data_IF_045566985478
#
_entry.id   IF_045566985478
#
_cell.length_a   1.000
_cell.length_b   1.000
_cell.length_c   1.000
_cell.angle_alpha   90.00
_cell.angle_beta   90.00
_cell.angle_gamma   90.00
#
_symmetry.space_group_name_H-M   'P 1'
#
loop_
_entity.id
_entity.type
_entity.pdbx_description
1 polymer ?
#
# COMPACT_ATOMS: atom_id res chain seq x y z
N UNK A 1 2.07 29.15 9.26
CA UNK A 1 3.33 28.18 9.17
C UNK A 1 3.14 26.37 9.22
N UNK A 2 2.31 26.01 8.74
CA UNK A 2 2.18 24.00 8.67
C UNK A 2 4.02 23.73 8.14
N UNK A 3 4.42 23.63 9.58
CA UNK A 3 5.70 23.15 9.52
C UNK A 3 5.85 21.51 8.81
N UNK A 4 6.87 21.31 8.30
CA UNK A 4 7.23 19.94 7.66
C UNK A 4 7.70 19.40 9.18
N UNK A 5 7.29 18.16 9.20
CA UNK A 5 7.60 17.45 10.34
C UNK A 5 8.33 16.44 10.09
N UNK A 6 9.55 16.14 10.64
CA UNK A 6 10.54 15.47 9.84
C UNK A 6 11.13 14.62 11.48
N UNK A 7 11.04 13.37 10.89
CA UNK A 7 11.14 12.30 12.12
C UNK A 7 13.23 11.82 11.38
N UNK A 8 13.78 11.78 12.12
CA UNK A 8 14.88 11.60 11.43
C UNK A 8 15.95 11.14 12.51
N UNK A 9 17.22 10.21 12.28
CA UNK A 9 18.62 9.58 12.79
C UNK A 9 17.90 8.91 14.70
N UNK A 10 16.70 8.14 14.30
CA UNK A 10 16.10 7.53 15.05
C UNK A 10 14.83 8.08 16.28
N UNK A 11 14.67 9.59 15.39
CA UNK A 11 13.48 10.27 16.54
C UNK A 11 11.90 9.67 15.97
N UNK A 12 11.66 9.09 16.99
CA UNK A 12 10.37 8.86 16.69
C UNK A 12 9.50 10.42 17.41
N UNK A 13 8.58 10.42 16.09
CA UNK A 13 7.34 11.41 16.11
C UNK A 13 5.40 10.89 16.41
N UNK A 14 4.95 11.45 17.01
CA UNK A 14 3.79 11.48 16.75
C UNK A 14 2.64 12.08 16.29
N UNK A 15 1.95 12.39 15.22
CA UNK A 15 1.00 13.31 15.03
C UNK A 15 -0.34 13.89 16.08
N UNK A 16 -0.43 14.89 16.45
CA UNK A 16 -1.77 14.98 17.20
C UNK A 16 -2.57 15.73 16.29
N UNK A 17 -4.01 15.49 16.47
CA UNK A 17 -4.77 16.31 15.70
C UNK A 17 -4.78 17.92 15.59
N UNK A 18 -4.42 18.28 16.80
CA UNK A 18 -4.72 19.55 16.86
C UNK A 18 -3.80 20.23 16.29
N UNK A 19 -3.98 21.48 15.41
CA UNK A 19 -3.63 22.81 14.90
C UNK A 19 -3.00 22.35 13.47
N UNK A 20 -4.01 21.61 12.79
CA UNK A 20 -3.69 21.36 10.97
C UNK A 20 -4.99 22.20 9.94
N UNK A 21 -5.76 23.47 10.62
CA UNK A 21 -6.85 23.45 10.10
C UNK A 21 -6.84 23.57 8.38
N UNK A 22 -7.29 22.19 7.83
CA UNK A 22 -7.72 22.19 6.41
C UNK A 22 -6.43 21.97 5.75
N UNK A 23 -5.01 22.63 5.91
CA UNK A 23 -3.82 22.87 5.16
C UNK A 23 -3.48 20.99 5.16
N UNK A 24 -2.53 20.61 4.12
CA UNK A 24 -1.95 19.01 4.07
C UNK A 24 -0.58 19.62 4.91
N UNK A 25 -0.56 18.20 5.64
CA UNK A 25 0.62 17.99 6.36
C UNK A 25 1.58 17.44 5.78
N UNK A 26 3.01 17.97 5.45
CA UNK A 26 3.80 17.50 4.62
C UNK A 26 4.84 16.46 5.92
N UNK A 27 4.90 15.32 5.54
CA UNK A 27 5.57 14.42 6.53
C UNK A 27 6.88 13.92 6.19
N UNK A 28 8.19 13.65 6.80
CA UNK A 28 9.05 13.07 6.16
C UNK A 28 9.93 12.14 7.09
N UNK A 29 10.40 10.93 6.59
CA UNK A 29 11.18 10.22 7.54
C UNK A 29 12.13 9.25 7.17
N UNK A 30 13.34 9.38 7.85
CA UNK A 30 14.61 9.31 7.35
C UNK A 30 15.34 8.35 8.40
N UNK A 31 16.36 7.76 7.77
CA UNK A 31 17.64 7.77 8.79
C UNK A 31 17.18 6.96 10.08
N UNK A 32 16.20 5.90 10.14
CA UNK A 32 16.04 5.04 11.35
C UNK A 32 15.06 5.95 12.38
N UNK A 33 14.27 6.91 11.80
CA UNK A 33 13.83 8.14 11.96
C UNK A 33 12.17 6.93 12.22
N UNK A 34 11.15 7.44 12.88
CA UNK A 34 9.42 7.04 12.75
C UNK A 34 8.49 7.67 12.69
N UNK A 35 7.64 7.99 12.43
CA UNK A 35 6.34 8.75 12.29
C UNK A 35 5.05 7.86 12.97
N UNK A 36 4.21 8.13 13.71
CA UNK A 36 3.13 7.62 13.55
C UNK A 36 2.07 8.82 13.40
N UNK A 37 0.93 8.19 12.49
CA UNK A 37 -0.42 9.10 12.39
C UNK A 37 -1.31 8.88 13.47
N UNK A 38 -1.81 10.43 13.46
CA UNK A 38 -3.30 10.97 14.51
C UNK A 38 -4.54 9.80 13.67
N UNK A 39 -5.03 9.19 14.47
CA UNK A 39 -6.39 9.34 14.48
C UNK A 39 -7.25 10.53 13.56
N UNK A 40 -7.90 9.90 12.46
CA UNK A 40 -8.76 11.27 11.50
C UNK A 40 -8.33 11.92 10.79
N UNK A 41 -6.83 11.32 10.29
CA UNK A 41 -5.51 11.57 9.52
C UNK A 41 -5.48 10.34 8.27
N UNK A 42 -5.96 11.14 6.87
CA UNK A 42 -5.64 10.26 5.66
C UNK A 42 -4.32 10.41 5.56
N UNK A 43 -3.52 9.08 5.38
CA UNK A 43 -2.71 9.48 4.76
C UNK A 43 -1.64 9.08 3.52
N UNK A 44 -0.96 9.20 2.66
CA UNK A 44 0.20 9.10 1.61
C UNK A 44 1.20 8.76 1.72
N UNK A 45 1.80 7.95 1.42
CA UNK A 45 3.67 7.65 2.14
C UNK A 45 3.92 7.11 0.49
N UNK A 46 5.05 7.79 0.11
CA UNK A 46 6.14 7.60 -1.06
C UNK A 46 7.50 7.20 -0.19
N UNK A 47 8.10 5.95 -0.57
CA UNK A 47 9.51 5.52 -0.28
C UNK A 47 10.17 6.20 -1.50
N UNK A 48 11.06 6.95 -1.54
CA UNK A 48 12.18 7.63 -2.53
C UNK A 48 13.38 6.89 -2.44
N UNK A 49 14.10 6.43 -1.03
CA UNK A 49 15.17 5.66 -0.90
C UNK A 49 15.38 4.69 0.09
N UNK A 50 16.29 3.31 -0.18
CA UNK A 50 16.38 2.41 0.71
C UNK A 50 15.51 1.91 1.06
N UNK A 51 14.57 1.22 2.08
CA UNK A 51 13.41 0.74 2.59
C UNK A 51 12.92 1.23 4.12
N UNK A 52 11.13 1.51 3.65
CA UNK A 52 10.50 1.75 5.29
C UNK A 52 9.52 0.39 5.29
N UNK A 53 9.07 0.27 6.80
CA UNK A 53 8.40 -0.46 7.68
C UNK A 53 7.47 0.34 8.00
N UNK A 54 5.87 -0.50 7.30
CA UNK A 54 4.69 0.53 7.98
C UNK A 54 3.82 -0.25 8.67
N UNK A 55 3.20 0.08 9.83
CA UNK A 55 2.40 -0.99 10.61
C UNK A 55 1.37 -0.42 10.72
N UNK A 56 0.33 -0.52 10.63
CA UNK A 56 -1.17 -0.17 10.54
C UNK A 56 -2.22 -0.99 11.02
N UNK A 57 -3.75 -0.77 11.20
CA UNK A 57 -4.82 -1.76 11.38
C UNK A 57 -5.05 -2.73 10.64
N UNK A 58 -4.10 -2.33 9.26
CA UNK A 58 -4.94 -3.29 8.11
C UNK A 58 -3.10 -3.84 7.74
N UNK A 59 -2.54 -3.94 8.90
CA UNK A 59 -1.43 -5.31 9.21
C UNK A 59 -0.09 -4.51 8.89
N UNK A 60 1.27 -5.28 8.36
CA UNK A 60 2.63 -4.82 8.08
C UNK A 60 3.08 -4.74 6.62
N UNK A 61 3.68 -3.60 6.33
CA UNK A 61 3.91 -3.31 4.87
C UNK A 61 5.59 -3.07 4.71
N UNK A 62 6.37 -3.84 3.96
CA UNK A 62 7.40 -3.46 3.83
C UNK A 62 7.68 -2.35 2.16
N UNK A 63 8.33 -1.24 2.30
CA UNK A 63 7.87 -0.45 1.39
C UNK A 63 9.49 -0.73 0.81
N UNK A 64 9.28 -0.26 -0.47
CA UNK A 64 10.84 -0.20 -1.78
C UNK A 64 10.99 1.30 -2.18
N UNK A 65 11.63 1.81 -2.85
CA UNK A 65 11.89 2.69 -3.66
C UNK A 65 11.08 2.52 -4.86
N UNK A 66 10.45 3.90 -4.42
CA UNK A 66 9.16 3.56 -5.93
C UNK A 66 7.69 3.15 -5.46
N UNK A 67 7.65 2.31 -3.96
CA UNK A 67 6.47 2.09 -3.63
C UNK A 67 5.42 3.21 -2.94
N UNK A 68 3.89 3.41 -3.17
CA UNK A 68 3.52 4.16 -2.38
C UNK A 68 2.45 3.46 -1.57
N UNK A 69 1.97 4.26 -0.69
CA UNK A 69 0.93 3.81 0.32
C UNK A 69 -0.15 4.50 0.63
N UNK A 70 -1.58 4.81 0.82
CA UNK A 70 -1.91 5.07 1.28
C UNK A 70 -3.32 4.48 2.35
N UNK A 71 -3.86 5.33 3.58
CA UNK A 71 -4.37 5.20 4.89
C UNK A 71 -5.42 5.73 4.68
N UNK A 72 -6.16 4.73 4.93
CA UNK A 72 -7.39 5.62 5.93
C UNK A 72 -7.38 6.14 7.18
N UNK A 73 -8.58 6.94 7.77
CA UNK A 73 -8.21 8.12 8.30
C UNK A 73 -8.05 7.52 10.12
N UNK A 74 -8.96 5.91 9.71
CA UNK A 74 -9.13 5.23 10.80
C UNK A 74 -7.45 4.19 11.28
N UNK A 75 -6.80 4.20 9.77
CA UNK A 75 -6.01 3.29 9.92
C UNK A 75 -4.67 3.22 11.13
N UNK A 76 -4.29 4.73 11.48
CA UNK A 76 -3.09 4.98 12.15
C UNK A 76 -1.41 4.72 11.84
N UNK A 77 -1.16 4.78 10.76
CA UNK A 77 -0.13 3.65 10.88
C UNK A 77 1.26 4.48 11.01
N UNK A 78 2.34 3.94 11.31
CA UNK A 78 3.30 4.17 11.78
C UNK A 78 4.37 3.86 10.65
N UNK A 79 5.01 4.70 10.45
CA UNK A 79 6.20 4.38 9.19
C UNK A 79 7.69 4.64 9.70
N UNK A 80 8.31 3.72 10.03
CA UNK A 80 9.83 3.66 10.22
C UNK A 80 10.90 3.56 8.97
N UNK A 81 11.51 4.45 9.01
CA UNK A 81 13.00 3.80 7.89
C UNK A 81 14.18 3.45 8.11
N UNK A 82 14.49 2.93 7.72
CA UNK A 82 15.78 2.30 7.26
C UNK A 82 16.93 3.28 7.47
N UNK A 83 18.25 2.63 7.68
CA UNK A 83 19.32 3.44 7.65
C UNK A 83 19.91 4.30 6.46
N UNK A 84 19.33 3.67 5.41
CA UNK A 84 19.02 4.75 4.23
C UNK A 84 18.05 5.27 3.44
N UNK A 85 17.07 4.99 4.37
CA UNK A 85 15.93 5.01 3.93
C UNK A 85 15.41 6.39 3.93
N UNK A 86 14.44 6.96 3.11
CA UNK A 86 13.99 8.40 3.11
C UNK A 86 12.38 7.97 2.33
N UNK A 87 11.70 8.31 3.36
CA UNK A 87 10.37 8.07 3.01
C UNK A 87 9.37 9.29 2.71
N UNK A 88 8.81 10.18 1.87
CA UNK A 88 8.00 11.29 2.44
C UNK A 88 6.27 10.84 2.71
N UNK A 89 5.76 11.60 3.20
CA UNK A 89 4.19 11.62 3.14
C UNK A 89 3.22 12.92 3.41
N UNK A 90 2.25 12.63 3.36
CA UNK A 90 1.19 13.74 2.95
C UNK A 90 0.13 13.37 4.20
N UNK A 91 -0.05 14.28 5.17
CA UNK A 91 -1.31 13.94 5.78
C UNK A 91 -2.74 14.90 5.75
N UNK A 92 -4.05 14.56 5.57
CA UNK A 92 -5.03 15.12 5.05
C UNK A 92 -6.06 14.67 6.46
N UNK A 93 -7.06 15.73 7.01
CA UNK A 93 -7.72 15.81 7.87
C UNK A 93 -8.73 16.18 6.81
N UNK A 94 -10.15 16.10 7.55
CA UNK A 94 -11.53 15.72 6.93
C UNK A 94 -11.86 17.24 6.00
N UNK A 95 -11.09 18.64 6.28
CA UNK A 95 -11.23 19.97 5.89
C UNK A 95 -10.18 19.52 4.71
N UNK A 96 -9.21 18.93 4.52
CA UNK A 96 -8.03 18.51 3.44
C UNK A 96 -8.76 17.78 2.66
N UNK A 97 -9.38 16.94 2.75
CA UNK A 97 -10.49 15.87 1.86
C UNK A 97 -11.36 16.39 0.93
N UNK A 98 -11.75 17.42 2.11
CA UNK A 98 -12.88 18.04 1.50
C UNK A 98 -12.29 19.23 0.18
N UNK A 99 -12.06 19.59 0.40
CA UNK A 99 -10.81 20.74 -0.15
C UNK A 99 -10.51 20.19 -1.99
N UNK A 100 -9.59 19.10 -1.29
CA UNK A 100 -9.15 18.12 -2.46
C UNK A 100 -10.73 17.39 -3.71
N UNK A 101 -11.70 16.89 -2.58
CA UNK A 101 -12.78 16.93 -3.74
C UNK A 101 -13.64 17.88 -4.42
N UNK A 102 -13.42 18.99 -3.61
CA UNK A 102 -13.99 20.12 -4.68
C UNK A 102 -12.75 20.67 -5.80
N UNK A 103 -11.73 20.20 -5.47
CA UNK A 103 -10.73 20.61 -6.41
C UNK A 103 -10.82 19.70 -8.11
N UNK A 104 -10.76 18.83 -7.63
CA UNK A 104 -10.97 16.84 -8.49
C UNK A 104 -12.50 16.73 -8.93
N UNK A 105 -13.31 16.23 -8.08
CA UNK A 105 -14.70 15.91 -7.94
C UNK A 105 -13.78 14.26 -7.79
N UNK A 106 -12.37 14.08 -6.96
CA UNK A 106 -11.79 12.87 -6.69
C UNK A 106 -12.11 12.76 -5.49
N UNK A 107 -11.87 11.37 -4.79
CA UNK A 107 -11.92 11.00 -3.21
C UNK A 107 -10.79 10.00 -3.65
N UNK A 108 -9.66 10.51 -2.39
CA UNK A 108 -8.70 9.23 -2.17
C UNK A 108 -9.14 7.83 -1.52
N UNK A 109 -8.81 6.70 -1.92
CA UNK A 109 -8.46 5.43 -1.19
C UNK A 109 -7.53 4.77 -0.48
N UNK A 110 -8.08 4.26 0.67
CA UNK A 110 -6.57 3.21 1.09
C UNK A 110 -5.97 2.55 -0.07
N UNK A 111 -4.65 2.12 -0.23
CA UNK A 111 -4.15 1.14 -0.99
C UNK A 111 -3.09 1.39 -1.16
N UNK A 112 -2.03 0.59 -2.56
CA UNK A 112 -0.88 0.96 -2.64
C UNK A 112 -0.36 0.60 -3.96
N UNK A 113 1.14 0.79 -4.85
CA UNK A 113 0.84 0.38 -5.99
C UNK A 113 2.52 1.20 -6.01
N UNK A 114 3.07 1.05 -7.12
CA UNK A 114 4.24 1.68 -7.22
C UNK A 114 4.36 2.88 -8.57
N UNK A 115 5.19 3.78 -8.15
CA UNK A 115 5.79 4.90 -9.24
C UNK A 115 6.35 4.65 -9.94
N UNK A 116 6.79 5.36 -11.59
CA UNK A 116 7.78 5.15 -12.03
C UNK A 116 8.61 6.12 -11.65
N UNK A 117 9.77 6.01 -12.27
CA UNK A 117 11.12 7.15 -11.64
C UNK A 117 10.74 9.07 -11.81
N UNK A 118 9.80 8.83 -13.19
CA UNK A 118 9.52 10.09 -13.20
C UNK A 118 8.64 10.87 -12.41
N UNK A 119 7.68 9.99 -12.23
CA UNK A 119 6.74 10.28 -10.92
C UNK A 119 7.00 10.68 -9.57
N UNK A 120 8.09 9.69 -9.45
CA UNK A 120 8.95 9.54 -8.34
C UNK A 120 9.60 10.87 -7.97
N UNK A 121 10.58 11.80 -9.11
CA UNK A 121 10.77 12.96 -9.09
C UNK A 121 9.73 14.03 -8.95
N UNK A 122 8.58 14.05 -9.35
CA UNK A 122 7.22 15.01 -9.89
C UNK A 122 6.83 14.40 -8.21
N UNK A 123 6.46 13.89 -7.87
CA UNK A 123 5.89 13.33 -6.34
C UNK A 123 7.21 14.27 -5.39
N UNK A 124 8.32 14.65 -5.38
CA UNK A 124 9.09 14.76 -4.47
C UNK A 124 9.17 16.47 -4.36
N UNK A 125 8.88 16.86 -5.68
CA UNK A 125 8.92 18.32 -6.63
C UNK A 125 8.32 19.03 -5.88
N UNK A 126 6.79 18.14 -6.45
CA UNK A 126 5.05 18.98 -5.56
C UNK A 126 5.29 18.96 -4.09
N UNK A 127 5.71 18.05 -3.48
CA UNK A 127 6.00 17.53 -2.32
C UNK A 127 6.73 18.71 -1.26
N UNK A 128 7.85 18.98 -2.34
CA UNK A 128 8.91 20.22 -1.50
C UNK A 128 8.20 21.54 -1.76
N UNK A 129 7.72 21.95 -2.62
CA UNK A 129 6.60 23.12 -2.93
C UNK A 129 6.04 23.44 -1.82
N UNK A 130 4.56 22.38 -1.53
CA UNK A 130 4.01 22.50 -0.96
C UNK A 130 4.09 22.36 1.02
N UNK A 131 5.66 21.79 1.25
CA UNK A 131 6.06 21.83 2.30
C UNK A 131 7.36 23.35 2.42
N UNK A 132 7.17 23.80 1.70
CA UNK A 132 7.95 24.89 1.27
C UNK A 132 6.79 26.18 1.71
N UNK A 133 5.48 26.39 0.86
CA UNK A 133 4.55 26.80 1.27
C UNK A 133 3.65 27.50 2.38
N UNK A 134 3.89 26.14 2.96
CA UNK A 134 2.95 26.22 4.18
C UNK A 134 1.44 26.32 4.18
N UNK A 135 0.69 26.80 3.09
CA UNK A 135 -0.73 27.07 2.42
C UNK A 135 -1.10 26.39 1.98
N UNK A 136 -2.39 26.02 1.89
CA UNK A 136 -3.66 25.17 1.12
C UNK A 136 -3.13 25.55 -0.26
N UNK A 137 -3.15 27.03 -0.90
CA UNK A 137 -3.11 27.16 -2.28
C UNK A 137 -1.29 26.64 -2.88
N UNK A 138 -0.54 27.19 -2.40
CA UNK A 138 0.86 26.13 -2.66
C UNK A 138 0.88 24.44 -2.61
N UNK A 139 0.04 24.17 -1.53
CA UNK A 139 -0.17 22.55 -1.75
C UNK A 139 -1.14 22.07 -2.61
N UNK A 140 -2.15 23.30 -3.55
CA UNK A 140 -2.58 22.59 -4.35
C UNK A 140 -1.89 21.77 -5.90
N UNK A 141 -0.96 21.69 -5.94
CA UNK A 141 -0.50 21.17 -7.43
C UNK A 141 -0.24 19.73 -6.91
N UNK A 142 0.52 19.49 -5.04
CA UNK A 142 0.72 18.46 -4.67
C UNK A 142 -0.83 17.88 -4.58
N UNK A 143 -1.68 18.22 -3.83
CA UNK A 143 -3.12 17.75 -4.24
C UNK A 143 -3.66 17.14 -5.41
N UNK A 144 -3.28 17.59 -6.22
CA UNK A 144 -3.95 17.51 -7.97
C UNK A 144 -3.38 16.07 -8.01
N UNK A 145 -1.81 15.82 -7.91
CA UNK A 145 -0.51 14.61 -8.22
C UNK A 145 -0.91 13.46 -7.00
N UNK A 146 -1.74 13.33 -5.84
CA UNK A 146 -2.36 12.76 -5.16
C UNK A 146 -3.39 12.13 -6.11
N UNK A 147 -4.68 12.92 -6.62
CA UNK A 147 -5.69 12.06 -7.43
C UNK A 147 -5.03 11.85 -8.54
N UNK A 148 -4.14 12.12 -9.42
CA UNK A 148 -3.89 11.44 -10.24
C UNK A 148 -3.00 10.36 -10.08
N UNK A 149 -2.51 9.73 -9.44
CA UNK A 149 -1.65 8.77 -9.00
C UNK A 149 -3.07 8.18 -8.07
N UNK A 150 -3.43 8.44 -8.21
CA UNK A 150 -5.15 7.08 -8.00
C UNK A 150 -5.91 7.13 -8.95
N UNK A 151 -5.36 7.54 -10.03
CA UNK A 151 -6.45 7.18 -11.28
C UNK A 151 -7.04 6.50 -11.72
N UNK A 152 -6.62 5.07 -11.58
CA UNK A 152 -6.50 3.45 -11.90
C UNK A 152 -7.76 3.28 -10.71
N UNK A 153 -7.69 3.62 -9.78
CA UNK A 153 -8.77 3.53 -8.39
C UNK A 153 -10.53 3.72 -9.02
N UNK A 154 -9.94 5.49 -9.65
CA UNK A 154 -11.12 5.73 -9.84
C UNK A 154 -11.87 5.40 -11.37
N UNK A 155 -11.42 4.25 -12.36
CA UNK A 155 -11.66 3.21 -13.32
C UNK A 155 -12.68 2.11 -12.58
N UNK A 156 -11.28 1.92 -11.89
CA UNK A 156 -11.88 0.60 -11.09
C UNK A 156 -13.20 0.58 -9.79
N UNK A 157 -13.91 2.04 -9.53
CA UNK A 157 -14.77 2.39 -8.56
C UNK A 157 -15.97 2.60 -9.78
N UNK A 158 -15.66 2.80 -10.86
CA UNK A 158 -16.93 2.68 -11.70
C UNK A 158 -17.50 1.18 -12.10
N UNK A 159 -17.02 0.39 -11.72
CA UNK A 159 -17.25 -1.56 -11.84
C UNK A 159 -17.97 -1.40 -10.92
N UNK A 160 -17.72 -1.07 -9.43
CA UNK A 160 -18.42 -1.07 -8.39
C UNK A 160 -20.08 -1.12 -8.27
N UNK A 161 -20.85 -2.24 -7.58
CA UNK A 161 -21.95 -2.00 -7.72
C UNK A 161 -22.86 -0.66 -6.65
N UNK A 162 -23.69 -0.03 -7.54
CA UNK A 162 -24.52 0.51 -6.80
C UNK A 162 -25.26 1.89 -7.87
N UNK A 163 -25.89 2.21 -7.35
CA UNK A 163 -27.06 3.19 -8.16
C UNK A 163 -26.24 4.63 -7.91
N UNK A 164 -26.18 4.68 -6.95
CA UNK A 164 -25.57 6.01 -6.59
C UNK A 164 -24.01 5.93 -6.76
N UNK A 165 -23.76 7.53 -7.43
CA UNK A 165 -22.07 7.44 -7.11
C UNK A 165 -21.49 7.16 -6.03
N UNK A 166 -22.32 7.92 -4.51
CA UNK A 166 -21.59 7.68 -3.60
C UNK A 166 -21.67 6.28 -2.96
N UNK A 167 -23.00 5.57 -3.19
CA UNK A 167 -22.45 4.01 -3.46
C UNK A 167 -21.67 3.61 -3.67
N UNK A 168 -21.35 3.76 -4.78
CA UNK A 168 -20.38 3.04 -5.42
C UNK A 168 -19.08 3.32 -4.99
N UNK A 169 -18.49 4.76 -4.43
CA UNK A 169 -17.27 5.55 -3.59
C UNK A 169 -17.31 4.29 -2.40
N UNK A 170 -18.63 4.34 -1.49
CA UNK A 170 -18.13 3.65 -0.63
C UNK A 170 -17.98 2.58 -0.42
N UNK A 171 -18.75 1.77 -1.42
CA UNK A 171 -18.45 0.56 -1.82
C UNK A 171 -17.08 -0.19 -2.39
N UNK A 172 -16.43 0.88 -3.37
CA UNK A 172 -15.16 1.03 -3.48
C UNK A 172 -13.94 0.82 -2.57
N UNK A 173 -14.41 1.95 -1.50
CA UNK A 173 -13.52 2.44 -0.71
C UNK A 173 -13.46 1.42 0.39
N UNK A 174 -14.45 0.37 0.92
CA UNK A 174 -14.43 -1.01 1.74
C UNK A 174 -13.71 -1.74 1.35
N UNK A 175 -13.91 -2.48 -0.36
CA UNK A 175 -13.14 -3.12 -0.93
C UNK A 175 -11.67 -2.60 -0.90
N UNK A 176 -11.06 -1.57 -1.35
CA UNK A 176 -9.68 -1.24 -1.21
C UNK A 176 -9.24 -1.73 0.24
N UNK A 177 -9.86 -0.99 1.13
CA UNK A 177 -9.69 -1.39 2.57
C UNK A 177 -9.34 -3.07 2.77
N UNK A 178 -10.35 -3.64 2.37
CA UNK A 178 -10.12 -4.91 2.45
C UNK A 178 -8.85 -5.98 1.57
N UNK A 179 -8.33 -5.34 0.51
CA UNK A 179 -7.71 -5.73 -0.19
C UNK A 179 -6.19 -5.21 0.51
N UNK A 180 -6.38 -4.26 1.08
CA UNK A 180 -5.04 -3.47 1.56
C UNK A 180 -4.58 -4.19 3.20
N UNK A 181 -6.04 -4.63 3.86
CA UNK A 181 -5.62 -6.09 4.80
C UNK A 181 -5.50 -7.19 4.45
N UNK A 182 -5.55 -7.58 3.14
CA UNK A 182 -4.95 -9.09 3.05
C UNK A 182 -3.46 -8.92 2.42
N UNK A 183 -2.98 -7.88 1.76
CA UNK A 183 -1.78 -7.46 1.40
C UNK A 183 -0.79 -7.02 3.01
N UNK A 184 -1.30 -6.79 3.77
CA UNK A 184 -0.36 -5.98 5.17
C UNK A 184 -0.82 -7.23 6.46
N UNK A 185 -1.51 -9.20 6.12
CA UNK A 185 -1.57 -10.15 6.21
C UNK A 185 -0.92 -11.30 5.89
N UNK A 186 0.33 -10.64 5.17
CA UNK A 186 0.51 -11.74 3.27
C UNK A 186 1.44 -13.21 4.64
N UNK A 187 1.16 -13.08 6.29
CA UNK A 187 2.33 -13.90 7.07
C UNK A 187 1.21 -15.05 8.08
N UNK A 188 -0.07 -14.99 7.22
CA UNK A 188 -1.12 -15.91 7.82
C UNK A 188 -2.48 -16.29 6.78
N UNK A 189 -3.06 -17.11 6.97
CA UNK A 189 -4.16 -17.06 6.41
C UNK A 189 -5.70 -16.36 6.55
N UNK A 190 -5.90 -15.24 5.80
CA UNK A 190 -7.00 -14.23 6.56
C UNK A 190 -8.42 -15.20 6.27
N UNK A 191 -9.63 -15.46 6.72
CA UNK A 191 -10.61 -15.56 6.19
C UNK A 191 -11.81 -14.75 5.85
N UNK A 192 -12.45 -14.84 4.91
CA UNK A 192 -13.36 -14.07 4.41
C UNK A 192 -14.01 -13.11 5.88
N UNK A 193 -14.48 -13.93 6.65
CA UNK A 193 -15.17 -13.85 7.49
C UNK A 193 -14.30 -12.65 8.52
N UNK A 194 -13.08 -12.26 8.73
CA UNK A 194 -12.49 -10.88 8.94
C UNK A 194 -12.59 -10.09 7.95
N UNK A 195 -12.30 -10.08 6.55
CA UNK A 195 -12.92 -9.18 5.56
C UNK A 195 -14.37 -8.67 6.19
N UNK A 196 -15.35 -9.40 5.84
CA UNK A 196 -16.49 -9.15 6.18
C UNK A 196 -17.45 -8.18 7.55
N UNK A 197 -15.94 -8.06 8.83
CA UNK A 197 -16.78 -7.77 9.50
C UNK A 197 -15.56 -6.28 9.39
N UNK A 198 -14.50 -6.21 8.83
CA UNK A 198 -13.49 -5.31 8.50
C UNK A 198 -14.39 -3.95 7.38
N UNK A 199 -15.35 -4.47 6.34
CA UNK A 199 -15.66 -3.99 5.64
C UNK A 199 -17.41 -3.84 6.02
N UNK A 200 -18.13 -4.40 7.16
CA UNK A 200 -19.09 -4.41 7.49
C UNK A 200 -20.52 -4.80 6.10
N UNK A 201 -19.67 -5.70 5.77
CA UNK A 201 -20.78 -6.37 4.65
C UNK A 201 -20.79 -8.03 5.18
N UNK A 202 -21.52 -8.76 4.35
CA UNK A 202 -21.33 -10.36 4.39
C UNK A 202 -20.25 -10.38 3.70
N UNK A 203 -19.88 -11.85 4.21
CA UNK A 203 -19.00 -12.90 3.27
C UNK A 203 -19.20 -12.94 1.84
N UNK A 204 -20.77 -13.44 1.34
CA UNK A 204 -20.97 -13.48 0.28
C UNK A 204 -20.74 -12.23 -0.54
N UNK A 205 -21.46 -11.18 -0.06
CA UNK A 205 -20.83 -9.72 -0.60
C UNK A 205 -19.36 -9.36 -0.87
N UNK A 206 -18.72 -9.72 -0.01
CA UNK A 206 -17.64 -9.32 -0.13
C UNK A 206 -16.59 -10.66 -1.56
N UNK A 207 -16.97 -11.45 -1.04
CA UNK A 207 -16.31 -12.73 -1.74
C UNK A 207 -16.71 -12.03 -3.07
N UNK A 208 -18.21 -11.83 -3.55
CA UNK A 208 -18.55 -11.54 -4.68
C UNK A 208 -18.00 -10.11 -5.65
N UNK A 209 -17.81 -8.94 -4.78
CA UNK A 209 -18.03 -7.70 -5.35
C UNK A 209 -15.99 -7.45 -5.73
N UNK A 210 -15.60 -8.63 -4.79
CA UNK A 210 -14.39 -8.52 -4.23
C UNK A 210 -13.52 -9.26 -5.65
N UNK A 211 -13.89 -10.28 -6.08
CA UNK A 211 -13.72 -11.62 -7.54
C UNK A 211 -14.73 -10.48 -8.45
N UNK A 212 -15.26 -9.79 -8.78
CA UNK A 212 -15.32 -8.72 -9.92
C UNK A 212 -14.83 -7.13 -9.71
N UNK A 213 -14.44 -7.04 -9.16
CA UNK A 213 -13.38 -5.74 -8.41
C UNK A 213 -11.92 -6.40 -9.24
N UNK A 214 -11.19 -7.31 -8.37
CA UNK A 214 -10.08 -7.49 -9.09
C UNK A 214 -9.74 -8.86 -10.06
N UNK A 215 -11.35 -9.63 -10.25
CA UNK A 215 -10.77 -10.28 -11.09
C UNK A 215 -9.90 -11.54 -10.23
N UNK A 216 -9.90 -11.71 -8.85
CA UNK A 216 -9.29 -12.80 -8.32
C UNK A 216 -10.33 -12.38 -6.96
N UNK A 217 -10.56 -13.92 -6.39
CA UNK A 217 -10.78 -13.95 -4.91
C UNK A 217 -10.31 -13.48 -4.01
N UNK A 218 -10.69 -13.33 -2.69
CA UNK A 218 -10.12 -13.05 -1.58
C UNK A 218 -9.03 -13.72 -0.94
N UNK A 219 -9.39 -15.52 -0.90
CA UNK A 219 -8.62 -16.62 -0.21
C UNK A 219 -7.38 -17.10 -1.65
N UNK A 220 -7.88 -16.32 -2.88
CA UNK A 220 -6.86 -16.90 -3.88
C UNK A 220 -5.93 -15.69 -4.03
N UNK A 221 -6.13 -14.13 -3.86
CA UNK A 221 -5.29 -13.32 -3.65
C UNK A 221 -4.48 -13.25 -2.08
N UNK A 222 -4.87 -13.70 -0.92
CA UNK A 222 -4.11 -14.45 0.19
C UNK A 222 -3.40 -15.44 -0.07
N UNK A 223 -3.59 -16.40 -1.10
CA UNK A 223 -2.74 -17.31 -1.02
C UNK A 223 -1.56 -16.75 -1.40
N UNK A 224 -1.74 -16.03 -2.77
CA UNK A 224 -0.76 -15.84 -3.72
C UNK A 224 0.44 -14.39 -3.01
N UNK A 225 0.07 -13.67 -2.03
CA UNK A 225 0.78 -13.14 -1.17
C UNK A 225 1.49 -13.58 -0.50
N UNK A 226 0.82 -14.78 0.18
CA UNK A 226 1.74 -15.46 0.79
C UNK A 226 2.78 -16.19 0.20
N UNK A 227 2.55 -16.42 -0.78
CA UNK A 227 3.33 -17.12 -1.56
C UNK A 227 4.84 -16.35 -2.09
N UNK A 228 4.35 -14.90 -2.50
CA UNK A 228 5.11 -13.96 -3.04
C UNK A 228 5.79 -13.64 -1.43
N UNK A 229 5.73 -13.80 -0.40
CA UNK A 229 6.09 -13.41 0.99
C UNK A 229 7.38 -13.94 0.83
N UNK A 230 7.22 -15.91 1.18
CA UNK A 230 7.92 -16.56 0.73
C UNK A 230 8.99 -16.76 -0.02
N UNK A 231 8.90 -16.24 -1.01
CA UNK A 231 9.89 -15.58 -2.61
C UNK A 231 10.96 -14.25 -1.90
N UNK A 232 10.12 -13.70 -1.34
CA UNK A 232 11.24 -12.27 -0.53
C UNK A 232 12.26 -13.24 0.60
N UNK A 233 11.35 -13.97 1.71
CA UNK A 233 12.40 -13.95 2.28
C UNK A 233 13.18 -15.70 2.24
N UNK A 234 13.03 -16.22 1.06
CA UNK A 234 13.91 -16.86 0.51
C UNK A 234 15.34 -16.55 0.15
N UNK A 235 14.59 -14.85 -0.61
CA UNK A 235 15.81 -14.33 -1.49
C UNK A 235 16.48 -13.84 -0.51
N UNK A 236 15.59 -12.81 0.47
CA UNK A 236 16.56 -11.84 1.60
C UNK A 236 16.85 -12.29 2.50
N UNK A 237 16.11 -13.77 3.30
CA UNK A 237 17.34 -14.45 4.70
C UNK A 237 17.64 -15.95 3.90
N UNK A 238 18.29 -15.91 5.38
CA UNK A 238 19.21 -17.65 5.04
C UNK A 238 18.13 -18.31 6.27
N UNK A 239 16.62 -18.09 6.46
CA UNK A 239 16.24 -19.05 6.89
C UNK A 239 15.51 -20.55 6.18
N UNK A 240 15.58 -21.34 7.24
CA UNK A 240 15.36 -22.64 6.37
C UNK A 240 14.51 -22.74 5.83
N UNK A 241 13.85 -23.83 4.93
CA UNK A 241 12.77 -23.72 4.20
C UNK A 241 11.66 -23.62 4.54
N UNK A 242 11.70 -24.95 5.72
CA UNK A 242 10.32 -24.88 6.66
C UNK A 242 9.98 -23.85 7.46
N UNK A 243 11.16 -22.89 7.97
CA UNK A 243 10.84 -21.96 8.70
C UNK A 243 10.23 -20.31 8.21
N UNK A 244 10.38 -20.48 6.32
CA UNK A 244 10.15 -19.54 5.14
C UNK A 244 8.09 -19.97 5.41
N UNK A 245 7.90 -21.34 5.23
CA UNK A 245 6.80 -21.83 5.33
C UNK A 245 5.71 -21.38 6.18
N UNK A 246 6.35 -21.50 7.80
CA UNK A 246 5.61 -21.19 8.54
C UNK A 246 5.42 -19.65 8.97
N UNK A 247 6.20 -19.19 8.64
CA UNK A 247 6.32 -17.25 8.15
C UNK A 247 5.60 -16.59 7.33
N UNK A 248 5.62 -17.59 6.53
CA UNK A 248 4.39 -17.61 5.19
C UNK A 248 3.06 -18.06 5.43
N UNK A 249 2.74 -18.39 6.66
CA UNK A 249 1.43 -19.03 7.41
C UNK A 249 1.24 -20.52 6.72
N UNK A 250 1.79 -21.34 6.40
CA UNK A 250 1.96 -22.45 5.76
C UNK A 250 2.00 -23.53 7.26
N UNK A 251 1.12 -24.17 7.45
CA UNK A 251 0.83 -25.31 8.11
C UNK A 251 1.99 -26.67 8.51
N UNK A 252 2.20 -26.72 6.83
CA UNK A 252 3.05 -27.84 6.92
C UNK A 252 3.91 -27.68 5.27
N UNK A 253 5.11 -28.25 5.33
CA UNK A 253 5.99 -27.88 4.25
C UNK A 253 5.31 -28.59 2.99
N UNK A 254 4.61 -29.49 2.97
CA UNK A 254 4.43 -30.60 1.78
C UNK A 254 3.36 -29.27 1.45
N UNK A 255 2.47 -28.66 1.65
CA UNK A 255 1.35 -27.83 1.24
C UNK A 255 2.10 -27.03 0.34
N UNK A 256 3.04 -26.06 1.46
CA UNK A 256 3.67 -25.49 0.92
C UNK A 256 4.50 -25.44 -0.35
N UNK A 257 5.49 -26.65 -0.44
CA UNK A 257 6.11 -27.14 -1.59
C UNK A 257 5.69 -27.36 -2.46
N UNK A 258 3.92 -27.77 -2.84
CA UNK A 258 3.24 -27.86 -3.31
C UNK A 258 3.34 -26.56 -4.27
N UNK A 259 2.24 -25.64 -3.24
CA UNK A 259 1.80 -24.65 -3.46
C UNK A 259 2.69 -23.91 -4.76
N UNK A 260 3.94 -23.73 -3.32
CA UNK A 260 5.25 -23.33 -3.85
C UNK A 260 5.57 -23.33 -5.70
N UNK A 261 5.90 -24.69 -6.20
CA UNK A 261 6.31 -25.32 -7.02
C UNK A 261 5.15 -25.08 -8.22
N UNK A 262 3.54 -25.35 -7.93
CA UNK A 262 2.89 -24.52 -8.95
C UNK A 262 2.67 -23.37 -9.17
N UNK A 263 2.98 -21.97 -8.23
CA UNK A 263 3.02 -20.79 -8.38
C UNK A 263 4.72 -20.39 -9.38
N UNK A 264 6.01 -20.55 -8.74
CA UNK A 264 6.77 -20.47 -9.68
C UNK A 264 6.87 -21.38 -10.47
N UNK A 265 7.10 -22.64 -10.37
CA UNK A 265 7.56 -23.54 -12.12
C UNK A 265 8.61 -24.17 -11.10
N UNK A 266 9.46 -23.83 -10.05
CA UNK A 266 11.04 -24.49 -9.43
C UNK A 266 10.19 -24.66 -7.73
N UNK A 267 11.07 -25.51 -7.11
CA UNK A 267 10.95 -25.91 -5.91
C UNK A 267 12.04 -24.50 -4.86
N UNK A 268 11.34 -24.23 -3.96
CA UNK A 268 11.70 -23.43 -2.96
C UNK A 268 13.11 -23.18 -2.63
N UNK A 269 14.06 -24.58 -3.00
CA UNK A 269 15.24 -24.58 -2.54
C UNK A 269 16.20 -24.04 -4.04
N UNK A 270 15.90 -24.83 -5.24
CA UNK A 270 15.98 -24.20 -6.47
C UNK A 270 15.77 -22.72 -6.85
N UNK A 271 14.76 -22.15 -5.89
CA UNK A 271 14.26 -20.85 -6.37
C UNK A 271 14.97 -19.75 -5.43
N UNK A 272 15.93 -20.29 -4.18
CA UNK A 272 17.12 -19.63 -3.54
C UNK A 272 18.17 -20.05 -4.20
N UNK A 273 18.71 -21.40 -4.79
CA UNK A 273 19.89 -21.23 -5.47
C UNK A 273 20.14 -20.13 -6.82
N UNK A 274 19.09 -19.70 -7.28
CA UNK A 274 18.95 -18.97 -8.47
C UNK A 274 18.90 -17.54 -8.28
N UNK A 275 18.32 -17.23 -7.12
CA UNK A 275 18.45 -15.66 -6.57
C UNK A 275 19.81 -15.78 -5.90
N UNK A 276 20.39 -16.44 -5.37
CA UNK A 276 22.19 -16.30 -4.81
C UNK A 276 22.77 -16.20 -6.40
N UNK A 277 23.05 -17.16 -7.13
CA UNK A 277 23.72 -16.89 -8.37
C UNK A 277 23.52 -15.67 -9.17
N UNK A 278 22.25 -15.36 -9.25
CA UNK A 278 22.11 -13.88 -10.05
C UNK A 278 21.50 -12.60 -8.99
N UNK A 279 22.25 -11.80 -8.72
CA UNK A 279 21.70 -10.35 -7.47
C UNK A 279 20.85 -10.18 -8.19
N UNK A 280 21.42 -9.44 -9.63
CA UNK A 280 20.45 -8.49 -10.95
C UNK A 280 19.34 -8.95 -11.32
N UNK A 281 19.34 -10.07 -11.57
CA UNK A 281 17.96 -10.39 -12.50
C UNK A 281 16.39 -10.33 -11.68
N UNK A 282 17.24 -10.73 -10.46
CA UNK A 282 15.73 -10.60 -9.06
C UNK A 282 15.12 -9.37 -9.19
N UNK A 283 15.63 -8.51 -9.93
CA UNK A 283 15.19 -6.70 -9.56
C UNK A 283 13.51 -6.67 -10.62
N UNK A 284 13.60 -7.57 -11.74
CA UNK A 284 13.22 -7.36 -13.09
C UNK A 284 12.13 -8.34 -12.93
N UNK A 285 11.99 -9.55 -11.99
CA UNK A 285 11.23 -10.86 -11.73
C UNK A 285 9.95 -9.78 -10.89
N UNK A 286 9.22 -8.78 -11.44
CA UNK A 286 7.74 -8.36 -11.62
C UNK A 286 6.91 -9.50 -12.34
N UNK A 287 6.26 -10.57 -12.19
CA UNK A 287 5.57 -10.97 -12.90
C UNK A 287 4.67 -10.37 -13.80
N UNK A 288 5.11 -10.05 -15.05
CA UNK A 288 4.03 -9.08 -16.32
C UNK A 288 2.82 -9.57 -15.53
N UNK A 289 1.83 -8.70 -14.95
CA UNK A 289 1.11 -8.06 -15.19
C UNK A 289 0.25 -8.29 -16.60
N UNK A 290 -0.65 -9.19 -16.80
CA UNK A 290 -1.24 -9.85 -17.86
C UNK A 290 -2.19 -7.95 -18.35
N UNK A 291 -1.38 -7.43 -19.14
CA UNK A 291 -1.95 -6.00 -19.32
C UNK A 291 -3.65 -7.61 -20.23
N UNK A 292 -4.68 -6.72 -20.01
CA UNK A 292 -5.56 -7.41 -20.62
C UNK A 292 -5.64 -6.48 -22.05
N UNK A 293 -5.05 -7.12 -22.94
CA UNK A 293 -5.28 -6.56 -24.40
C UNK A 293 -7.01 -6.60 -25.18
N UNK A 294 -7.29 -5.46 -24.89
CA UNK A 294 -8.50 -5.36 -25.63
C UNK A 294 -8.19 -5.89 -27.17
N UNK A 295 -8.22 -6.76 -27.55
CA UNK A 295 -8.39 -6.56 -29.36
C UNK A 295 -9.99 -6.01 -29.80
N UNK A 296 -9.95 -4.77 -30.26
CA UNK A 296 -11.19 -4.65 -30.52
C UNK A 296 -11.68 -5.92 -31.95
N UNK A 297 -12.80 -5.97 -32.09
CA UNK A 297 -13.72 -6.18 -32.91
C UNK A 297 -14.88 -5.61 -33.27
#
# INVERSE_FOLDING_TARGET
>A
MNPMITADRGLSLTLDQDGHAGAPVCLAVARLGSVRAASGMFTVWVQLRGRAWVESKEGKFRMRAGDWIAFDRDSRPTVQADRNGLCIGVGLDGNGLQALAELTDSVLYPGRSQLGRADLRIALRLWRGAARSGDAAGARPMLLHLAAMQGEFAQQEQRCPGRSRSRRRQVFGRMQRARLYLEGNSDRVVRVAELAQLTNFSSWYVSKTFQSLYEESPQALSARLRLERAADLLRDTSMMIGEVAGASGFDNCCSFARAFRARFGVSASHYREQALVSPDSAKSGGVPRKAAAFTRS
#
